data_IF_963178931310
#
_entry.id   IF_963178931310
#
_cell.length_a   1.000
_cell.length_b   1.000
_cell.length_c   1.000
_cell.angle_alpha   90.00
_cell.angle_beta   90.00
_cell.angle_gamma   90.00
#
_symmetry.space_group_name_H-M   'P 1'
#
loop_
_entity.id
_entity.type
_entity.pdbx_description
1 polymer ?
#
# COMPACT_ATOMS: atom_id res chain seq x y z
N UNK A 1 -52.75 3.18 16.92
CA UNK A 1 -52.53 2.10 15.79
C UNK A 1 -52.48 3.44 14.65
N UNK A 2 -50.72 3.06 14.07
CA UNK A 2 -50.16 3.90 13.34
C UNK A 2 -50.98 4.30 12.17
N UNK A 3 -51.84 4.89 11.31
CA UNK A 3 -52.58 5.45 9.89
C UNK A 3 -51.08 4.82 8.56
N UNK A 4 -50.19 3.92 8.44
CA UNK A 4 -49.08 3.91 8.13
C UNK A 4 -49.32 3.01 6.99
N UNK A 5 -50.25 1.89 7.37
CA UNK A 5 -50.47 0.46 7.01
C UNK A 5 -50.85 0.42 5.45
N UNK A 6 -52.17 1.44 5.23
CA UNK A 6 -52.74 1.43 4.48
C UNK A 6 -52.31 1.86 2.91
N UNK A 7 -51.42 2.59 2.51
CA UNK A 7 -50.74 3.04 1.33
C UNK A 7 -50.17 2.75 0.44
N UNK A 8 -50.58 2.03 -0.66
CA UNK A 8 -49.90 1.11 -1.24
C UNK A 8 -48.52 1.79 -1.80
N UNK A 9 -47.34 0.64 -1.59
CA UNK A 9 -46.20 1.68 -1.84
C UNK A 9 -45.72 2.37 -3.53
N UNK A 10 -45.95 3.53 -3.66
CA UNK A 10 -46.06 4.16 -4.72
C UNK A 10 -44.89 3.62 -6.01
N UNK A 11 -44.79 3.43 -6.90
CA UNK A 11 -44.57 2.00 -7.89
C UNK A 11 -43.20 2.62 -8.63
N UNK A 12 -43.39 3.72 -8.91
CA UNK A 12 -42.37 4.96 -9.48
C UNK A 12 -41.26 5.02 -9.02
N UNK A 13 -40.96 5.49 -7.56
CA UNK A 13 -39.63 5.17 -7.01
C UNK A 13 -38.89 3.85 -6.89
N UNK A 14 -39.95 3.12 -6.63
CA UNK A 14 -39.29 1.58 -6.36
C UNK A 14 -38.84 0.63 -7.99
N UNK A 15 -39.52 1.74 -9.17
CA UNK A 15 -38.73 1.25 -10.52
C UNK A 15 -37.25 2.22 -10.42
N UNK A 16 -37.47 3.10 -9.92
CA UNK A 16 -36.23 3.93 -9.93
C UNK A 16 -34.94 3.48 -9.45
N UNK A 17 -35.45 2.97 -8.18
CA UNK A 17 -34.20 2.37 -7.46
C UNK A 17 -34.41 1.28 -7.94
N UNK A 18 -34.76 0.40 -8.59
CA UNK A 18 -34.78 -0.85 -9.10
C UNK A 18 -33.63 -0.30 -10.59
N UNK A 19 -33.97 0.19 -11.15
CA UNK A 19 -33.21 0.90 -12.30
C UNK A 19 -31.63 1.05 -11.36
N UNK A 20 -31.60 2.30 -10.84
CA UNK A 20 -30.23 2.45 -10.16
C UNK A 20 -29.50 1.45 -9.87
N UNK A 21 -30.11 0.48 -8.88
CA UNK A 21 -29.40 -1.01 -8.86
C UNK A 21 -29.28 -1.54 -10.11
N UNK A 22 -29.88 -2.12 -10.75
CA UNK A 22 -29.29 -2.50 -12.11
C UNK A 22 -28.50 -1.54 -12.93
N UNK A 23 -28.49 -0.65 -12.93
CA UNK A 23 -27.34 0.24 -13.63
C UNK A 23 -25.81 -0.05 -12.77
N UNK A 24 -26.12 -0.15 -11.57
CA UNK A 24 -24.80 0.11 -10.48
C UNK A 24 -24.39 -1.10 -10.90
N UNK A 25 -24.74 -1.96 -10.68
CA UNK A 25 -24.54 -3.49 -11.22
C UNK A 25 -23.74 -3.84 -12.45
N UNK A 26 -24.88 -3.65 -13.43
CA UNK A 26 -23.83 -3.70 -14.73
C UNK A 26 -22.64 -2.90 -14.89
N UNK A 27 -22.64 -1.63 -14.06
CA UNK A 27 -20.73 -1.12 -14.67
C UNK A 27 -19.86 -1.51 -13.40
N UNK A 28 -20.36 -2.26 -12.38
CA UNK A 28 -20.02 -2.62 -11.72
C UNK A 28 -19.32 -4.02 -12.07
N UNK A 29 -19.62 -4.98 -12.81
CA UNK A 29 -20.23 -6.53 -12.90
C UNK A 29 -19.19 -6.01 -14.56
N UNK A 30 -19.17 -5.31 -15.55
CA UNK A 30 -19.05 -5.06 -16.75
C UNK A 30 -17.46 -5.24 -17.17
N UNK A 31 -16.66 -4.76 -16.50
CA UNK A 31 -15.56 -5.11 -16.15
C UNK A 31 -14.69 -6.62 -16.48
N UNK A 32 -15.73 -7.21 -15.32
CA UNK A 32 -15.51 -8.55 -15.15
C UNK A 32 -15.71 -9.39 -16.28
N UNK A 33 -16.73 -9.56 -16.64
CA UNK A 33 -17.59 -10.30 -18.05
C UNK A 33 -16.99 -9.54 -19.36
N UNK A 34 -15.93 -8.55 -19.52
CA UNK A 34 -15.66 -8.41 -20.24
C UNK A 34 -16.16 -7.57 -21.70
N UNK A 35 -17.34 -6.87 -20.80
CA UNK A 35 -18.18 -5.96 -22.09
C UNK A 35 -17.89 -4.70 -21.58
N UNK A 36 -16.47 -4.49 -20.61
CA UNK A 36 -16.00 -2.90 -20.35
C UNK A 36 -14.43 -2.80 -20.32
N UNK A 37 -13.82 -2.23 -20.96
CA UNK A 37 -12.58 -2.28 -20.66
C UNK A 37 -11.68 -2.69 -18.81
N UNK A 38 -10.97 -3.19 -18.84
CA UNK A 38 -10.57 -3.58 -17.65
C UNK A 38 -10.00 -2.11 -16.69
N UNK A 39 -10.51 -2.38 -15.52
CA UNK A 39 -10.15 -0.87 -14.49
C UNK A 39 -8.58 -1.02 -14.64
N UNK A 40 -7.73 0.08 -14.64
CA UNK A 40 -6.62 0.52 -14.75
C UNK A 40 -5.89 0.28 -13.58
N UNK A 41 -5.00 -0.40 -13.24
CA UNK A 41 -4.42 -0.42 -11.97
C UNK A 41 -3.33 0.61 -11.73
N UNK A 42 -2.93 0.72 -10.68
CA UNK A 42 -1.29 1.49 -10.09
C UNK A 42 -0.52 0.31 -11.17
N UNK A 43 -0.04 -0.74 -11.04
CA UNK A 43 0.68 -1.66 -11.82
C UNK A 43 0.68 -1.03 -13.07
N UNK A 44 -0.58 -1.58 -13.82
CA UNK A 44 -0.90 -1.35 -15.34
C UNK A 44 -0.14 0.17 -15.76
N UNK A 45 -0.73 0.88 -15.19
CA UNK A 45 -0.66 2.55 -15.07
C UNK A 45 1.03 2.84 -15.38
N UNK A 46 1.34 2.18 -14.08
CA UNK A 46 3.39 2.57 -14.45
C UNK A 46 3.76 1.61 -15.16
N UNK A 47 3.26 0.88 -15.73
CA UNK A 47 3.89 -0.33 -17.17
C UNK A 47 3.85 0.77 -18.53
N UNK A 48 2.63 1.50 -18.56
CA UNK A 48 1.91 2.37 -19.43
C UNK A 48 2.78 3.61 -19.85
N UNK A 49 3.43 3.96 -18.81
CA UNK A 49 4.28 4.86 -18.17
C UNK A 49 5.41 5.07 -18.06
N UNK A 50 5.90 3.94 -18.73
CA UNK A 50 7.72 3.21 -18.42
C UNK A 50 8.08 3.96 -17.09
N UNK A 51 7.19 3.79 -15.87
CA UNK A 51 7.92 4.05 -14.66
C UNK A 51 8.72 3.32 -14.09
N UNK A 52 10.01 3.66 -13.94
CA UNK A 52 11.22 2.90 -13.56
C UNK A 52 11.42 2.65 -11.73
N UNK A 53 11.62 1.43 -11.41
CA UNK A 53 12.40 1.53 -9.71
C UNK A 53 13.32 2.14 -9.47
N UNK A 54 13.54 3.11 -8.55
CA UNK A 54 14.60 4.26 -8.15
C UNK A 54 15.31 3.31 -7.44
N UNK A 55 14.43 2.74 -6.17
CA UNK A 55 15.15 2.43 -5.00
C UNK A 55 13.97 1.20 -4.20
N UNK A 56 14.73 0.00 -4.17
CA UNK A 56 14.35 -1.55 -3.16
C UNK A 56 14.64 -2.01 -2.42
N UNK A 57 13.74 -2.10 -1.39
CA UNK A 57 14.67 -2.74 -0.28
C UNK A 57 13.58 -4.28 0.45
N UNK A 58 14.03 -4.80 0.56
CA UNK A 58 13.33 -6.39 1.14
C UNK A 58 13.81 -6.17 3.02
N UNK A 59 12.52 -5.85 3.46
CA UNK A 59 12.66 -5.33 4.61
C UNK A 59 11.70 -6.56 5.83
N UNK A 60 12.31 -7.21 6.41
CA UNK A 60 11.66 -7.70 7.67
C UNK A 60 11.63 -7.06 9.05
N UNK A 61 10.01 -7.07 9.61
CA UNK A 61 9.62 -6.89 10.81
C UNK A 61 9.30 -7.69 11.65
N UNK A 62 9.75 -7.36 12.85
CA UNK A 62 9.97 -8.03 14.18
C UNK A 62 9.61 -6.99 15.46
N UNK A 63 8.33 -7.91 15.89
CA UNK A 63 7.86 -7.13 17.25
C UNK A 63 8.58 -8.12 18.45
N UNK A 64 9.50 -7.26 19.03
CA UNK A 64 10.07 -7.12 20.27
C UNK A 64 9.49 -7.53 21.55
N UNK A 65 9.36 -7.70 22.55
CA UNK A 65 8.90 -8.32 23.85
C UNK A 65 8.65 -6.95 24.62
N UNK A 66 9.79 -6.13 24.72
CA UNK A 66 9.40 -4.44 25.25
C UNK A 66 8.73 -3.38 24.02
N UNK A 67 7.84 -4.04 22.87
CA UNK A 67 7.21 -3.82 21.89
C UNK A 67 7.12 -2.40 21.47
N UNK A 68 9.08 -2.65 21.07
CA UNK A 68 9.23 -2.16 19.98
C UNK A 68 9.64 -3.27 18.50
N UNK A 69 9.44 -2.19 17.56
CA UNK A 69 9.07 -2.90 16.20
C UNK A 69 11.00 -2.60 15.67
N UNK A 70 11.78 -3.72 15.48
CA UNK A 70 12.89 -3.76 14.64
C UNK A 70 12.35 -4.01 13.18
N UNK A 71 13.05 -3.21 12.72
CA UNK A 71 12.98 -3.39 10.84
C UNK A 71 14.24 -4.37 10.44
N UNK A 72 14.77 -5.04 10.14
CA UNK A 72 15.75 -5.44 9.12
C UNK A 72 15.42 -5.01 7.87
N UNK A 73 16.96 -5.34 7.24
CA UNK A 73 17.21 -5.12 5.92
C UNK A 73 18.21 -6.63 5.46
N UNK A 74 17.30 -7.33 4.78
CA UNK A 74 17.45 -8.80 4.91
C UNK A 74 18.72 -8.80 3.32
N UNK A 75 18.48 -7.38 2.95
CA UNK A 75 19.79 -8.18 1.75
C UNK A 75 21.21 -7.66 2.18
N UNK A 76 21.12 -6.53 3.24
CA UNK A 76 22.23 -5.80 3.88
C UNK A 76 22.59 -6.60 5.05
N UNK A 77 21.86 -7.57 5.48
CA UNK A 77 22.00 -8.40 7.24
C UNK A 77 21.95 -7.77 8.24
N UNK A 78 21.56 -6.04 7.89
CA UNK A 78 21.74 -4.84 8.87
C UNK A 78 20.18 -4.71 9.26
N UNK A 79 20.22 -4.12 10.84
CA UNK A 79 18.72 -3.46 11.20
C UNK A 79 18.49 -1.95 10.68
N UNK A 80 17.88 -1.74 9.54
CA UNK A 80 17.38 -0.57 9.26
C UNK A 80 16.89 0.40 10.27
N UNK A 81 15.85 0.26 10.81
CA UNK A 81 15.92 0.71 11.96
C UNK A 81 15.09 -0.18 13.44
N UNK A 82 15.13 0.71 14.20
CA UNK A 82 14.29 0.69 15.70
C UNK A 82 13.09 1.53 15.80
N UNK A 83 11.92 0.82 15.99
CA UNK A 83 11.40 2.09 16.37
C UNK A 83 10.48 1.79 17.51
N UNK A 84 10.56 2.41 18.66
CA UNK A 84 10.60 2.04 20.21
C UNK A 84 9.23 2.10 20.32
N UNK A 85 8.22 1.49 21.30
CA UNK A 85 7.16 1.73 22.14
C UNK A 85 6.53 3.19 22.58
N UNK A 86 5.92 3.40 21.55
CA UNK A 86 5.00 4.36 22.14
C UNK A 86 5.20 5.90 21.27
N UNK A 87 6.27 5.46 20.31
CA UNK A 87 6.51 6.91 19.41
C UNK A 87 5.95 6.69 18.36
N UNK A 88 5.21 8.19 17.21
CA UNK A 88 4.07 8.19 16.06
C UNK A 88 4.92 7.62 15.41
N UNK A 89 4.76 5.69 15.46
CA UNK A 89 5.15 4.97 14.07
C UNK A 89 3.85 4.34 13.97
N UNK A 90 2.22 4.62 14.34
CA UNK A 90 1.03 4.06 14.58
C UNK A 90 0.86 3.12 12.92
N UNK A 91 0.83 4.41 12.45
CA UNK A 91 0.51 4.23 10.93
C UNK A 91 1.31 2.95 10.14
N UNK A 92 2.69 2.93 10.49
CA UNK A 92 3.75 1.53 10.35
C UNK A 92 3.06 0.66 11.01
N UNK A 93 3.09 0.72 12.05
CA UNK A 93 2.45 -0.62 12.59
C UNK A 93 0.87 -0.98 12.04
N UNK A 94 -0.13 0.06 11.47
CA UNK A 94 -0.99 -0.52 11.45
C UNK A 94 -0.87 -1.72 10.09
N UNK A 95 0.01 -1.05 9.10
CA UNK A 95 -0.50 -1.80 7.79
C UNK A 95 0.18 -3.00 7.72
N UNK A 96 1.40 -3.23 8.83
CA UNK A 96 2.05 -4.09 9.13
C UNK A 96 1.16 -5.07 9.96
N UNK A 97 0.45 -5.04 10.46
CA UNK A 97 -0.69 -5.48 10.93
C UNK A 97 -1.90 -6.13 10.23
N UNK A 98 -2.02 -5.44 9.08
CA UNK A 98 -3.13 -5.44 8.01
C UNK A 98 -1.95 -6.83 7.45
N UNK A 99 -0.96 -6.46 7.11
CA UNK A 99 0.03 -7.57 6.24
C UNK A 99 -0.18 -8.41 6.68
N UNK A 100 0.20 -9.09 8.04
CA UNK A 100 0.46 -10.39 8.96
C UNK A 100 -1.01 -10.50 9.27
N UNK A 101 -1.89 -10.04 9.37
CA UNK A 101 -3.30 -10.43 9.05
C UNK A 101 -3.62 -11.38 7.71
N UNK A 102 -3.21 -10.99 6.69
CA UNK A 102 -3.55 -11.92 5.01
C UNK A 102 -2.35 -12.59 5.29
N UNK A 103 -1.12 -12.35 5.23
CA UNK A 103 -0.47 -13.84 6.06
C UNK A 103 -1.36 -14.82 6.45
N UNK A 104 -1.92 -14.48 7.67
CA UNK A 104 -2.19 -15.35 8.54
C UNK A 104 -3.12 -16.10 7.98
N UNK A 105 -3.84 -15.57 6.80
CA UNK A 105 -5.28 -16.09 5.93
C UNK A 105 -4.84 -17.34 5.35
N UNK A 106 -3.85 -16.83 4.98
CA UNK A 106 -2.72 -17.46 3.49
C UNK A 106 -2.09 -19.19 4.26
N UNK A 107 -1.86 -18.32 5.40
CA UNK A 107 -0.60 -19.85 6.35
C UNK A 107 0.58 -19.80 5.70
N UNK A 108 0.67 -18.38 5.36
CA UNK A 108 2.23 -17.86 5.28
C UNK A 108 3.11 -17.75 6.55
N UNK A 109 4.22 -18.15 6.65
CA UNK A 109 4.72 -17.66 8.19
C UNK A 109 5.56 -16.17 8.58
N UNK A 110 6.07 -15.43 8.74
CA UNK A 110 6.54 -14.41 9.41
C UNK A 110 7.24 -14.31 8.76
N UNK A 111 8.48 -14.74 8.78
CA UNK A 111 9.80 -15.18 8.30
C UNK A 111 10.41 -14.30 6.50
N UNK A 112 9.36 -13.92 5.91
CA UNK A 112 9.45 -13.71 4.37
C UNK A 112 9.62 -12.02 4.19
N UNK A 113 10.56 -11.87 4.06
CA UNK A 113 10.01 -9.91 3.57
C UNK A 113 9.43 -9.64 2.92
N UNK A 114 8.80 -7.91 3.67
CA UNK A 114 8.16 -7.29 2.36
C UNK A 114 9.21 -6.51 1.52
N UNK A 115 9.38 -6.42 0.46
CA UNK A 115 9.54 -5.83 -0.45
C UNK A 115 8.73 -3.97 -0.54
N UNK A 116 9.52 -2.95 0.24
CA UNK A 116 9.14 -1.27 0.12
C UNK A 116 10.21 -1.31 -1.35
N UNK A 117 9.24 -0.27 -2.19
CA UNK A 117 9.48 0.35 -3.28
C UNK A 117 9.58 1.67 -3.44
N UNK A 118 10.11 2.36 -4.02
CA UNK A 118 10.04 3.88 -4.84
C UNK A 118 10.27 3.64 -6.19
N UNK A 119 9.44 4.11 -6.86
CA UNK A 119 9.38 4.50 -8.00
C UNK A 119 9.81 5.96 -8.40
N UNK A 120 10.25 5.93 -9.68
CA UNK A 120 10.50 7.13 -10.61
C UNK A 120 9.27 8.70 -11.09
N UNK A 121 8.52 7.96 -10.56
CA UNK A 121 6.94 9.10 -10.63
C UNK A 121 6.79 9.19 -8.94
N UNK A 122 7.59 9.05 -7.92
CA UNK A 122 7.53 9.01 -6.45
C UNK A 122 5.99 7.97 -5.98
N UNK A 123 5.75 7.16 -6.64
CA UNK A 123 4.77 6.17 -5.82
C UNK A 123 5.85 5.60 -5.29
N UNK A 124 5.33 4.96 -3.73
CA UNK A 124 5.76 3.41 -3.15
C UNK A 124 4.84 2.77 -2.76
N UNK A 125 5.52 1.69 -2.79
CA UNK A 125 4.92 0.61 -2.31
C UNK A 125 5.36 -0.47 -1.40
N UNK A 126 4.57 -1.01 -0.46
CA UNK A 126 4.89 -1.79 0.26
C UNK A 126 3.97 -2.75 -0.33
N UNK A 127 5.05 -4.31 -0.88
CA UNK A 127 4.13 -5.50 -1.72
C UNK A 127 5.19 -6.56 -0.65
N UNK A 128 3.80 -7.39 -0.64
CA UNK A 128 4.27 -8.87 -0.02
C UNK A 128 4.67 -9.72 -0.99
N UNK A 129 5.84 -10.71 -1.41
CA UNK A 129 5.41 -11.73 -2.32
C UNK A 129 5.16 -12.87 -2.48
N UNK A 130 4.91 -13.57 -0.50
CA UNK A 130 4.34 -14.16 0.03
C UNK A 130 2.82 -14.65 -0.31
N UNK A 131 1.92 -13.45 -0.65
CA UNK A 131 0.40 -13.01 -0.38
C UNK A 131 0.37 -12.63 -2.04
N UNK A 132 1.20 -12.10 -2.41
CA UNK A 132 0.72 -11.37 -3.85
C UNK A 132 -0.04 -9.80 -3.31
N UNK A 133 -0.23 -9.45 -1.83
CA UNK A 133 -0.77 -7.92 -1.38
C UNK A 133 0.16 -7.09 -1.94
N UNK A 134 -0.36 -6.05 -2.53
CA UNK A 134 0.28 -4.31 -2.64
C UNK A 134 -0.20 -3.69 -1.95
N UNK A 135 0.52 -2.55 -1.42
CA UNK A 135 -0.03 -1.50 -1.16
C UNK A 135 0.70 -0.38 -1.35
N UNK A 136 -0.06 0.72 -2.03
CA UNK A 136 0.28 1.67 -2.52
C UNK A 136 0.29 3.09 -1.01
N UNK A 137 1.44 2.86 -0.69
CA UNK A 137 1.19 3.75 0.52
C UNK A 137 0.92 5.39 0.09
N UNK A 138 1.48 6.04 -1.21
CA UNK A 138 0.59 7.53 -1.36
C UNK A 138 -0.69 7.80 -0.62
N UNK A 139 -1.58 6.66 -1.51
CA UNK A 139 -3.06 6.82 -1.06
C UNK A 139 -3.32 7.20 0.25
N UNK A 140 -2.88 6.96 1.49
CA UNK A 140 -2.83 7.79 2.81
C UNK A 140 -2.11 8.58 3.33
N UNK A 141 -1.72 9.34 2.23
CA UNK A 141 -1.19 10.80 2.45
C UNK A 141 -0.07 10.93 2.68
N UNK A 142 0.59 12.48 2.34
CA UNK A 142 2.16 12.57 2.58
C UNK A 142 2.81 12.26 3.88
N UNK A 143 2.40 12.45 4.51
CA UNK A 143 2.71 12.33 6.06
C UNK A 143 2.76 10.69 6.32
N UNK A 144 2.29 9.76 6.08
CA UNK A 144 2.16 8.17 6.20
C UNK A 144 3.12 7.97 5.47
N UNK A 145 2.73 8.15 4.06
CA UNK A 145 4.02 7.72 2.76
C UNK A 145 4.98 8.28 3.28
N UNK A 146 5.42 9.18 3.99
CA UNK A 146 6.87 9.69 4.16
C UNK A 146 7.45 8.91 5.30
N UNK A 147 6.98 8.23 6.41
CA UNK A 147 7.19 7.53 7.07
C UNK A 147 7.81 6.44 6.96
N UNK A 148 7.35 5.77 5.77
CA UNK A 148 7.96 4.39 5.37
C UNK A 148 9.29 4.99 4.50
N UNK A 149 8.99 5.93 3.58
CA UNK A 149 10.26 6.24 2.35
C UNK A 149 11.46 6.74 3.58
N UNK A 150 11.08 7.00 4.72
CA UNK A 150 12.43 7.68 5.68
C UNK A 150 13.31 6.29 5.95
N UNK A 151 12.75 4.78 5.84
CA UNK A 151 12.98 3.67 5.89
C UNK A 151 13.91 3.18 5.05
N UNK A 152 13.47 3.97 3.32
CA UNK A 152 14.29 3.32 2.80
C UNK A 152 15.86 4.54 2.39
N UNK A 153 15.75 5.78 3.49
CA UNK A 153 16.24 6.83 3.32
C UNK A 153 17.50 6.44 4.53
N UNK A 154 17.37 5.62 5.98
CA UNK A 154 17.97 5.40 6.66
C UNK A 154 19.54 4.81 6.93
N UNK A 155 19.70 4.20 5.74
CA UNK A 155 21.22 3.93 5.36
C UNK A 155 21.69 3.97 3.80
N UNK A 156 21.10 5.35 3.57
CA UNK A 156 22.21 5.76 2.33
C UNK A 156 22.94 6.25 2.83
N UNK A 157 24.31 5.60 2.08
CA UNK A 157 25.59 6.26 2.62
C UNK A 157 25.91 7.85 1.80
N UNK A 158 26.49 8.23 2.82
CA UNK A 158 26.20 9.84 2.65
C UNK A 158 26.96 10.49 1.29
N UNK A 159 26.31 11.01 0.18
CA UNK A 159 27.30 11.21 -1.28
C UNK A 159 28.46 11.34 -0.62
N UNK A 160 29.54 10.45 -1.40
CA UNK A 160 31.37 10.76 -1.09
C UNK A 160 31.17 12.30 -1.34
N UNK A 161 31.92 12.69 -0.94
CA UNK A 161 32.64 14.18 -0.90
C UNK A 161 32.97 14.42 -2.23
N UNK A 162 34.10 13.29 -2.71
CA UNK A 162 34.26 13.51 -4.12
C UNK A 162 33.69 13.61 -5.07
N UNK A 163 32.30 13.15 -5.05
CA UNK A 163 31.13 13.56 -6.07
C UNK A 163 30.79 15.24 -5.83
N UNK A 164 31.23 15.81 -4.98
CA UNK A 164 30.86 17.16 -4.94
C UNK A 164 31.89 17.99 -5.72
N UNK A 165 33.22 17.45 -5.42
CA UNK A 165 34.57 17.90 -5.81
C UNK A 165 34.53 18.34 -7.22
N UNK A 166 33.84 17.95 -8.24
CA UNK A 166 34.01 17.53 -9.65
C UNK A 166 33.01 18.41 -10.12
N UNK A 167 32.03 19.26 -9.79
CA UNK A 167 31.36 20.15 -10.13
C UNK A 167 31.94 22.10 -10.10
N UNK A 168 32.78 22.34 -9.38
CA UNK A 168 33.00 23.25 -9.24
C UNK A 168 34.62 24.01 -10.09
N UNK A 169 34.90 23.31 -10.76
CA UNK A 169 36.08 23.44 -11.67
C UNK A 169 35.53 23.34 -13.13
N UNK A 170 34.35 24.08 -13.76
CA UNK A 170 33.59 24.34 -14.92
C UNK A 170 33.79 26.06 -15.22
#
# INVERSE_FOLDING_TARGET
MSEIDDKPFPCAPLLGAGLLITMTIAIAAGPRLGYLPPIATATSERVAHRVTVVEARDLRFVDRKDGALVIDDVARGTNAAVLPHGVSNGFIRGVLRGMARDRKMHRVGPEAPFRLTLFSDNALTLFDPSTGRNIELGSFGPTNKQSFADLLLLHRPAPSLAAQRGKIDL
#
